data_IF_832318000680
#
_entry.id   IF_832318000680
#
_cell.length_a   1.000
_cell.length_b   1.000
_cell.length_c   1.000
_cell.angle_alpha   90.00
_cell.angle_beta   90.00
_cell.angle_gamma   90.00
#
_symmetry.space_group_name_H-M   'P 1'
#
loop_
_entity.id
_entity.type
_entity.pdbx_description
1 polymer ?
#
# COMPACT_ATOMS: atom_id res chain seq x y z
N UNK A 1 8.61 -1.47 -8.21
CA UNK A 1 8.38 -0.05 -7.44
C UNK A 1 7.29 0.18 -6.79
N UNK A 2 7.73 0.90 -5.83
CA UNK A 2 6.50 0.97 -5.06
C UNK A 2 6.08 2.66 -4.91
N UNK A 3 5.07 3.07 -5.25
CA UNK A 3 4.78 4.21 -5.50
C UNK A 3 3.72 4.63 -4.07
N UNK A 4 4.10 5.79 -3.10
CA UNK A 4 3.04 6.23 -1.71
C UNK A 4 2.27 7.56 -2.27
N UNK A 5 1.29 7.36 -2.02
CA UNK A 5 -0.19 8.41 -2.12
C UNK A 5 -0.70 8.86 -1.06
N UNK A 6 -1.13 10.14 -0.94
CA UNK A 6 -2.18 10.13 -0.33
C UNK A 6 -3.66 10.26 -0.45
N UNK A 7 -4.64 10.18 -0.72
CA UNK A 7 -6.12 10.10 -1.12
C UNK A 7 -6.83 10.49 -0.35
N UNK A 8 -8.03 10.88 -0.51
CA UNK A 8 -9.72 10.67 -0.32
C UNK A 8 -10.61 9.78 -0.83
N UNK A 9 -11.02 8.81 0.28
CA UNK A 9 -11.76 8.22 -0.76
C UNK A 9 -13.52 8.42 -0.72
N UNK A 10 -13.78 8.84 0.53
CA UNK A 10 -15.00 9.83 0.94
C UNK A 10 -15.54 11.08 0.90
N UNK A 11 -14.63 12.17 0.71
CA UNK A 11 -13.91 13.36 0.44
C UNK A 11 -13.89 14.32 1.82
N UNK A 12 -13.99 12.93 3.34
CA UNK A 12 -13.98 13.06 4.63
C UNK A 12 -12.28 12.74 4.83
N UNK A 13 -11.88 12.36 4.88
CA UNK A 13 -10.51 11.61 5.64
C UNK A 13 -9.58 11.28 4.83
N UNK A 14 -8.17 11.72 4.76
CA UNK A 14 -6.83 11.35 3.84
C UNK A 14 -6.73 9.93 4.36
N UNK A 15 -6.54 9.34 3.87
CA UNK A 15 -5.88 8.00 3.43
C UNK A 15 -4.28 7.84 3.14
N UNK A 16 -3.97 7.00 3.40
CA UNK A 16 -2.70 6.48 2.82
C UNK A 16 -2.43 5.16 1.96
N UNK A 17 -2.08 5.35 0.43
CA UNK A 17 -2.07 4.22 -0.36
C UNK A 17 -0.67 3.97 -0.93
N UNK A 18 -0.60 2.94 -1.53
CA UNK A 18 0.53 2.29 -1.65
C UNK A 18 -0.04 1.32 -3.24
N UNK A 19 0.84 2.15 -4.57
CA UNK A 19 0.60 1.33 -5.94
C UNK A 19 1.84 -0.23 -5.85
N UNK A 20 1.89 -0.66 -5.97
CA UNK A 20 2.74 -1.71 -5.57
C UNK A 20 2.00 -2.41 -7.40
N UNK A 21 3.12 -3.40 -7.50
CA UNK A 21 3.66 -4.46 -8.71
C UNK A 21 3.53 -6.06 -8.36
N UNK A 22 2.49 -6.43 -8.69
CA UNK A 22 2.33 -7.68 -8.74
C UNK A 22 2.97 -8.73 -9.28
N UNK A 23 3.22 -10.08 -8.74
CA UNK A 23 4.39 -11.04 -9.33
C UNK A 23 3.93 -11.31 -10.75
N UNK A 24 2.49 -11.12 -11.18
CA UNK A 24 1.80 -11.12 -12.98
C UNK A 24 2.59 -10.02 -13.37
N UNK A 25 2.70 -8.97 -12.75
CA UNK A 25 3.44 -7.73 -13.83
C UNK A 25 2.31 -6.39 -13.35
N UNK A 26 0.98 -7.10 -13.20
CA UNK A 26 -0.22 -5.97 -13.00
C UNK A 26 0.24 -5.35 -11.45
N UNK A 27 -0.27 -3.79 -11.57
CA UNK A 27 0.07 -2.63 -10.52
C UNK A 27 -1.49 -2.28 -10.14
N UNK A 28 -0.97 -2.24 -8.72
CA UNK A 28 -2.69 -1.98 -7.85
C UNK A 28 -2.07 -1.07 -7.34
N UNK A 29 -3.20 0.06 -6.76
CA UNK A 29 -3.37 0.80 -5.86
C UNK A 29 -3.98 0.31 -4.61
N UNK A 30 -3.14 -0.20 -3.16
CA UNK A 30 -3.85 -0.67 -1.73
C UNK A 30 -3.97 0.64 -0.81
N UNK A 31 -4.60 0.57 -0.30
CA UNK A 31 -4.90 1.21 1.52
C UNK A 31 -4.16 0.39 2.16
N UNK A 32 -3.11 1.49 2.73
CA UNK A 32 -2.36 0.81 3.75
C UNK A 32 -2.49 1.49 4.68
N UNK A 33 -1.81 0.92 6.15
CA UNK A 33 -2.20 1.68 7.51
C UNK A 33 -0.72 3.00 7.50
N UNK A 34 -0.81 3.95 8.55
CA UNK A 34 -0.22 4.48 9.15
C UNK A 34 1.52 4.26 9.64
N UNK A 35 1.18 2.92 10.26
CA UNK A 35 2.64 2.26 10.56
C UNK A 35 2.98 1.90 9.77
N UNK A 36 2.69 0.84 8.71
CA UNK A 36 3.68 0.45 7.85
C UNK A 36 3.82 1.68 6.40
N UNK A 37 2.67 2.73 6.22
CA UNK A 37 3.24 3.66 5.32
C UNK A 37 4.69 4.13 5.82
N UNK A 38 5.03 4.04 7.09
CA UNK A 38 6.22 4.81 7.79
C UNK A 38 7.73 4.17 7.61
N UNK A 39 7.21 2.85 7.29
CA UNK A 39 8.18 1.74 7.61
C UNK A 39 8.72 1.27 6.15
N UNK A 40 7.61 1.68 5.24
CA UNK A 40 8.30 1.07 3.32
C UNK A 40 9.09 2.20 2.86
N UNK A 41 10.45 1.35 2.23
CA UNK A 41 10.85 2.52 1.09
C UNK A 41 10.93 1.61 -0.17
N UNK A 42 11.86 2.29 -1.10
CA UNK A 42 12.00 1.49 -2.31
C UNK A 42 12.58 0.29 -2.26
N UNK A 43 11.91 -0.79 -2.69
CA UNK A 43 12.92 -1.94 -2.67
C UNK A 43 12.33 -3.17 -1.91
N UNK A 44 11.53 -2.62 -0.75
CA UNK A 44 10.68 -3.85 0.05
C UNK A 44 10.02 -4.11 -0.56
N UNK A 45 9.33 -5.58 0.18
CA UNK A 45 8.11 -6.29 -0.63
C UNK A 45 6.81 -6.14 0.31
N UNK A 46 5.79 -6.44 -0.37
CA UNK A 46 4.29 -6.13 0.76
C UNK A 46 3.46 -6.89 0.27
N UNK A 47 2.77 -7.74 1.12
CA UNK A 47 2.38 -8.88 1.24
C UNK A 47 0.87 -8.66 1.91
N UNK A 48 -0.06 -8.57 0.80
CA UNK A 48 -1.85 -8.74 1.41
C UNK A 48 -2.23 -10.09 1.71
N UNK A 49 -2.79 -10.57 2.77
CA UNK A 49 -3.57 -11.72 3.13
C UNK A 49 -4.77 -11.64 3.21
N UNK A 50 -6.01 -12.25 2.78
CA UNK A 50 -7.13 -12.30 2.36
C UNK A 50 -7.30 -12.06 3.99
N UNK A 51 -8.55 -11.03 3.96
CA UNK A 51 -8.69 -10.90 5.56
C UNK A 51 -7.83 -10.17 6.37
N UNK A 52 -6.46 -9.72 5.98
CA UNK A 52 -5.89 -9.26 6.72
C UNK A 52 -5.30 -8.04 5.97
N UNK A 53 -4.82 -7.29 7.14
CA UNK A 53 -3.74 -5.79 6.68
C UNK A 53 -2.42 -6.41 5.93
N UNK A 54 -2.21 -5.35 4.85
CA UNK A 54 -0.91 -5.66 3.97
C UNK A 54 0.12 -5.46 5.36
N UNK A 55 1.24 -6.11 5.26
CA UNK A 55 2.52 -5.95 5.85
C UNK A 55 3.59 -5.91 5.20
N UNK A 56 4.78 -5.42 5.83
CA UNK A 56 6.29 -5.24 5.07
C UNK A 56 6.57 -6.62 5.17
N UNK A 57 7.23 -7.82 4.05
CA UNK A 57 7.82 -8.88 3.91
C UNK A 57 9.36 -8.28 5.15
#
# INVERSE_FOLDING_TARGET
MVNLSRGMLDGSNMYHFAEIRLADGETVKIRIGRGLWKSIAAGDRIVKRPGADPVKE
#
